data_IF_119214500088
#
_entry.id   IF_119214500088
#
_cell.length_a   1.000
_cell.length_b   1.000
_cell.length_c   1.000
_cell.angle_alpha   90.00
_cell.angle_beta   90.00
_cell.angle_gamma   90.00
#
_symmetry.space_group_name_H-M   'P 1'
#
loop_
_entity.id
_entity.type
_entity.pdbx_description
1 polymer ?
#
# COMPACT_ATOMS: atom_id res chain seq x y z
N UNK A 1 35.62 23.05 -3.48
CA UNK A 1 34.91 23.43 -1.97
C UNK A 1 33.03 23.32 -1.88
N UNK A 2 32.65 22.61 -2.90
CA UNK A 2 31.33 23.29 -3.43
C UNK A 2 30.71 21.63 -3.42
N UNK A 3 31.62 20.91 -3.72
CA UNK A 3 31.14 19.42 -4.57
C UNK A 3 31.62 18.34 -3.00
N UNK A 4 31.89 18.88 -2.05
CA UNK A 4 32.15 18.21 -0.39
C UNK A 4 30.83 18.40 0.15
N UNK A 5 30.49 19.80 -0.11
CA UNK A 5 29.18 20.27 1.09
C UNK A 5 27.77 19.86 0.81
N UNK A 6 27.99 19.76 -0.78
CA UNK A 6 26.52 18.75 -1.79
C UNK A 6 26.49 17.59 -1.10
N UNK A 7 27.93 16.20 -1.30
CA UNK A 7 27.85 15.16 -0.92
C UNK A 7 27.46 14.65 0.59
N UNK A 8 27.54 15.79 1.27
CA UNK A 8 27.37 15.81 2.83
C UNK A 8 26.03 16.05 2.90
N UNK A 9 25.56 17.17 2.08
CA UNK A 9 24.50 17.01 2.54
C UNK A 9 23.12 16.33 1.81
N UNK A 10 23.41 15.63 0.58
CA UNK A 10 22.86 14.66 0.08
C UNK A 10 22.66 12.93 0.89
N UNK A 11 23.93 12.84 1.30
CA UNK A 11 23.90 11.98 2.30
C UNK A 11 23.77 11.82 3.49
N UNK A 12 23.49 13.20 4.47
CA UNK A 12 22.37 13.53 5.18
C UNK A 12 20.88 13.29 4.82
N UNK A 13 20.68 13.73 3.75
CA UNK A 13 18.99 13.53 3.42
C UNK A 13 18.60 12.21 3.13
N UNK A 14 19.89 11.44 2.39
CA UNK A 14 19.23 10.08 2.44
C UNK A 14 19.36 8.90 3.74
N UNK A 15 19.93 9.61 4.77
CA UNK A 15 20.14 8.91 5.68
C UNK A 15 18.97 9.08 6.50
N UNK A 16 18.47 10.72 6.76
CA UNK A 16 17.37 11.17 7.26
C UNK A 16 16.26 10.10 6.78
N UNK A 17 15.62 9.89 5.42
CA UNK A 17 14.89 9.44 4.29
C UNK A 17 14.85 8.03 4.95
N UNK A 18 15.90 7.17 4.93
CA UNK A 18 15.97 5.88 5.36
C UNK A 18 15.45 5.74 6.63
N UNK A 19 15.81 6.25 7.58
CA UNK A 19 15.75 6.04 8.76
C UNK A 19 14.31 6.34 9.40
N UNK A 20 13.30 7.19 8.37
CA UNK A 20 12.21 7.79 8.42
C UNK A 20 11.07 6.41 7.86
N UNK A 21 11.80 5.60 7.27
CA UNK A 21 10.65 4.90 6.14
C UNK A 21 11.31 3.60 7.19
N UNK A 22 12.31 3.54 7.94
CA UNK A 22 12.48 2.29 8.95
C UNK A 22 11.32 2.01 9.74
N UNK A 23 11.09 3.33 10.06
CA UNK A 23 10.24 3.62 11.57
C UNK A 23 8.60 3.42 11.47
N UNK A 24 8.64 4.05 10.25
CA UNK A 24 7.04 3.81 9.57
C UNK A 24 6.86 2.43 8.99
N UNK A 25 7.44 1.57 8.76
CA UNK A 25 7.32 -0.01 7.98
C UNK A 25 7.31 -1.04 9.51
N UNK A 26 8.42 -0.24 10.44
CA UNK A 26 8.48 -1.40 12.11
C UNK A 26 6.76 -0.51 12.07
N UNK A 27 6.25 0.49 12.34
CA UNK A 27 4.80 0.39 12.73
C UNK A 27 4.06 -0.09 12.20
N UNK A 28 4.02 -0.02 10.98
CA UNK A 28 3.32 -0.95 10.02
C UNK A 28 2.92 -2.68 10.79
N UNK A 29 4.17 -3.02 10.31
CA UNK A 29 4.58 -4.43 11.36
C UNK A 29 3.89 -4.79 12.52
N UNK A 30 4.04 -3.62 13.39
CA UNK A 30 3.29 -4.01 14.90
C UNK A 30 1.74 -3.88 14.24
N UNK A 31 1.61 -2.98 13.87
CA UNK A 31 -0.14 -2.72 13.44
C UNK A 31 -0.26 -4.07 12.73
N UNK A 32 0.07 -4.59 11.99
CA UNK A 32 -0.24 -5.38 11.26
C UNK A 32 -0.36 -6.69 12.59
N UNK A 33 0.96 -7.12 13.25
CA UNK A 33 1.16 -7.99 14.54
C UNK A 33 -0.18 -8.51 15.08
N UNK A 34 -0.75 -7.09 15.20
CA UNK A 34 -2.04 -6.84 16.58
C UNK A 34 -3.09 -7.11 15.94
N UNK A 35 -3.45 -6.65 14.74
CA UNK A 35 -4.62 -7.67 13.84
C UNK A 35 -5.12 -8.73 13.74
N UNK A 36 -6.26 -8.85 13.62
CA UNK A 36 -6.83 -10.24 12.97
C UNK A 36 -7.41 -10.07 11.89
N UNK A 37 -8.26 -9.02 11.62
CA UNK A 37 -9.43 -8.73 10.40
C UNK A 37 -8.60 -7.49 9.67
N UNK A 38 -8.64 -7.44 8.34
CA UNK A 38 -7.87 -6.13 7.89
C UNK A 38 -8.47 -6.29 7.01
N UNK A 39 -9.21 -4.93 6.19
CA UNK A 39 -9.98 -4.28 4.91
C UNK A 39 -8.82 -3.54 4.44
N UNK A 40 -8.56 -4.35 3.29
CA UNK A 40 -7.89 -3.78 2.19
C UNK A 40 -9.06 -2.93 0.75
N UNK A 41 -8.71 -1.64 0.84
CA UNK A 41 -9.51 -0.86 0.11
C UNK A 41 -8.68 -0.07 -0.86
N UNK A 42 -8.87 -0.46 -2.46
CA UNK A 42 -8.20 0.52 -3.48
C UNK A 42 -9.04 1.49 -3.91
N UNK A 43 -8.18 2.61 -4.53
CA UNK A 43 -8.62 3.99 -4.78
C UNK A 43 -9.98 3.59 -5.79
N UNK A 44 -10.55 4.89 -6.03
CA UNK A 44 -12.02 4.99 -6.94
C UNK A 44 -11.88 5.05 -8.13
N UNK A 45 -10.41 4.87 -8.89
CA UNK A 45 -10.01 4.82 -10.38
C UNK A 45 -9.03 3.88 -10.24
N UNK A 46 -8.82 2.67 -9.88
CA UNK A 46 -7.56 1.75 -9.45
C UNK A 46 -7.12 1.42 -11.01
N UNK A 47 -6.18 1.28 -11.22
CA UNK A 47 -5.20 0.87 -12.25
C UNK A 47 -3.97 -0.71 -11.85
N UNK A 48 -3.20 -0.52 -12.14
CA UNK A 48 -2.00 -1.85 -11.78
C UNK A 48 -0.94 -1.70 -11.17
N UNK A 49 -1.14 -0.33 -10.40
CA UNK A 49 -0.24 -0.19 -9.37
C UNK A 49 -1.43 -0.67 -7.68
N UNK A 50 -2.55 0.06 -8.17
CA UNK A 50 -3.19 0.23 -7.18
C UNK A 50 -3.69 -1.80 -6.67
N UNK A 51 -3.83 -2.39 -7.47
CA UNK A 51 -4.25 -3.85 -7.64
C UNK A 51 -3.17 -4.20 -7.78
N UNK A 52 -1.53 -3.99 -8.27
CA UNK A 52 -0.39 -4.78 -7.54
C UNK A 52 -0.51 -4.67 -6.06
N UNK A 53 -0.22 -3.48 -5.49
CA UNK A 53 0.50 -3.52 -4.53
C UNK A 53 -0.88 -4.07 -3.37
N UNK A 54 -2.01 -3.52 -3.17
CA UNK A 54 -3.03 -4.15 -2.58
C UNK A 54 -3.28 -5.63 -2.38
N UNK A 55 -3.14 -6.37 -3.69
CA UNK A 55 -2.52 -8.14 -3.93
C UNK A 55 -1.36 -8.62 -3.27
N UNK A 56 -0.17 -7.88 -3.36
CA UNK A 56 1.05 -8.02 -2.76
C UNK A 56 0.99 -8.00 -1.29
N UNK A 57 0.16 -7.23 -0.54
CA UNK A 57 0.13 -7.17 0.73
C UNK A 57 -0.50 -8.27 1.15
N UNK A 58 -2.20 -8.31 0.23
CA UNK A 58 -2.89 -9.06 0.21
C UNK A 58 -2.52 -10.81 1.57
N UNK A 59 -1.46 -11.47 -0.01
CA UNK A 59 -0.73 -12.45 -0.43
C UNK A 59 -0.31 -12.29 1.27
N UNK A 60 0.53 -11.54 1.83
CA UNK A 60 1.56 -11.28 2.74
C UNK A 60 0.49 -11.75 3.94
N UNK A 61 -0.46 -11.19 4.09
CA UNK A 61 -1.44 -11.02 5.48
C UNK A 61 -1.98 -12.28 5.26
N UNK A 62 -2.48 -13.11 4.12
CA UNK A 62 -2.86 -14.17 4.54
C UNK A 62 -2.15 -15.16 5.05
N UNK A 63 -1.16 -15.17 4.14
CA UNK A 63 0.30 -15.83 4.56
C UNK A 63 0.47 -15.82 6.50
N UNK A 64 0.82 -14.86 6.95
CA UNK A 64 0.14 -14.59 8.37
C UNK A 64 -0.73 -15.20 9.67
N UNK A 65 -2.01 -15.33 8.46
CA UNK A 65 -3.35 -16.04 9.28
C UNK A 65 -4.12 -15.36 8.79
N UNK A 66 -3.99 -13.88 8.67
CA UNK A 66 -4.88 -12.77 8.99
C UNK A 66 -6.47 -13.21 8.07
N UNK A 67 -7.93 -12.51 8.70
CA UNK A 67 -8.92 -12.15 7.91
C UNK A 67 -8.43 -11.12 7.07
N UNK A 68 -8.60 -11.29 5.67
CA UNK A 68 -8.31 -10.40 4.41
C UNK A 68 -9.72 -10.02 4.04
N UNK A 69 -10.48 -9.29 3.95
CA UNK A 69 -11.22 -8.25 3.07
C UNK A 69 -11.01 -7.42 2.40
N UNK A 70 -11.33 -7.74 0.66
CA UNK A 70 -10.74 -6.80 0.28
C UNK A 70 -11.43 -6.11 -1.39
N UNK A 71 -11.59 -4.79 -0.90
CA UNK A 71 -13.37 -4.24 -1.31
C UNK A 71 -12.52 -3.24 -2.54
N UNK A 72 -13.15 -3.10 -3.62
CA UNK A 72 -12.79 -2.12 -4.81
C UNK A 72 -14.66 -1.48 -5.13
N UNK A 73 -14.17 0.12 -5.07
CA UNK A 73 -15.18 0.74 -5.28
C UNK A 73 -15.58 1.18 -6.40
N UNK A 74 -15.04 0.35 -7.34
CA UNK A 74 -15.06 0.34 -8.54
C UNK A 74 -14.52 -0.88 -9.37
N UNK A 75 -15.26 -1.69 -10.21
CA UNK A 75 -15.40 -2.75 -10.93
C UNK A 75 -13.82 -2.79 -12.11
N UNK A 76 -13.18 -4.39 -11.62
CA UNK A 76 -12.06 -4.81 -11.48
C UNK A 76 -12.30 -4.19 -13.12
N UNK A 77 -11.41 -3.73 -14.23
CA UNK A 77 -10.70 -4.15 -15.72
C UNK A 77 -10.57 -5.42 -15.83
N UNK A 78 -11.27 -5.67 -16.60
CA UNK A 78 -10.77 -6.96 -17.58
C UNK A 78 -9.29 -7.60 -18.05
N UNK A 79 -8.41 -6.36 -18.04
CA UNK A 79 -7.02 -6.09 -18.46
C UNK A 79 -6.18 -7.04 -17.30
N UNK A 80 -6.81 -6.42 -15.92
CA UNK A 80 -6.15 -7.11 -14.82
C UNK A 80 -6.33 -8.53 -14.21
N UNK A 81 -7.43 -9.07 -14.98
CA UNK A 81 -7.67 -10.64 -14.66
C UNK A 81 -6.48 -11.46 -14.66
N UNK A 82 -5.22 -10.85 -14.96
CA UNK A 82 -4.45 -11.93 -15.17
C UNK A 82 -3.44 -11.92 -13.23
N UNK A 83 -3.98 -11.29 -12.93
CA UNK A 83 -3.12 -10.49 -12.03
C UNK A 83 -3.53 -11.44 -10.17
N UNK A 84 -2.73 -12.19 -9.55
CA UNK A 84 -2.61 -13.36 -8.64
C UNK A 84 -4.19 -12.50 -7.47
N UNK A 85 -4.55 -13.50 -7.33
CA UNK A 85 -5.45 -12.95 -6.10
C UNK A 85 -7.11 -11.73 -6.63
N UNK A 86 -7.03 -11.41 -7.91
CA UNK A 86 -7.71 -10.44 -8.42
C UNK A 86 -8.92 -10.77 -8.20
N UNK A 87 -9.38 -11.75 -8.11
CA UNK A 87 -10.76 -13.02 -8.36
C UNK A 87 -11.17 -12.56 -6.68
N UNK A 88 -10.22 -12.78 -5.53
CA UNK A 88 -10.96 -12.36 -4.02
C UNK A 88 -11.37 -10.63 -4.06
N UNK A 89 -11.10 -9.87 -4.80
CA UNK A 89 -11.74 -8.62 -4.50
C UNK A 89 -13.19 -8.43 -4.90
N UNK A 90 -13.64 -8.30 -4.34
CA UNK A 90 -14.95 -7.57 -3.84
C UNK A 90 -15.56 -6.26 -4.35
N UNK A 91 -16.74 -5.95 -5.08
CA UNK A 91 -17.37 -4.59 -4.96
C UNK A 91 -18.15 -4.38 -3.93
N UNK A 92 -18.73 -4.99 -2.86
CA UNK A 92 -19.62 -5.79 -2.46
C UNK A 92 -19.50 -4.30 -1.01
N UNK A 93 -20.36 -3.51 -0.91
CA UNK A 93 -20.37 -2.64 -0.18
C UNK A 93 -20.22 -3.10 1.21
N UNK A 94 -21.13 -3.88 1.44
CA UNK A 94 -21.93 -4.33 3.43
C UNK A 94 -19.97 -5.27 3.82
N UNK A 95 -19.30 -5.00 3.37
CA UNK A 95 -18.27 -5.86 3.98
C UNK A 95 -17.33 -4.36 4.47
N UNK A 96 -17.29 -3.13 4.23
CA UNK A 96 -17.14 -2.01 4.92
C UNK A 96 -17.80 -2.01 6.01
N UNK A 97 -18.78 -2.95 6.41
CA UNK A 97 -19.66 -2.71 7.59
C UNK A 97 -19.19 -3.93 8.69
N UNK A 98 -18.21 -4.54 8.78
CA UNK A 98 -17.85 -5.76 9.35
C UNK A 98 -17.21 -4.86 10.72
N UNK A 99 -17.78 -5.68 12.01
CA UNK A 99 -17.57 -4.71 13.09
C UNK A 99 -16.31 -5.23 13.79
N UNK A 100 -16.09 -6.54 12.80
CA UNK A 100 -14.68 -7.26 13.50
C UNK A 100 -13.33 -6.29 12.61
N UNK A 101 -13.81 -5.81 11.45
CA UNK A 101 -12.21 -4.45 10.99
C UNK A 101 -11.38 -4.19 12.21
N UNK A 102 -10.05 -4.79 12.77
CA UNK A 102 -9.47 -4.06 13.43
C UNK A 102 -7.91 -3.37 12.76
N UNK A 103 -7.80 -3.54 11.45
CA UNK A 103 -6.59 -2.57 10.36
C UNK A 103 -7.65 -2.72 9.14
N UNK A 104 -7.48 -0.94 8.86
CA UNK A 104 -7.53 -0.86 7.38
C UNK A 104 -6.41 -0.17 6.48
N UNK A 105 -6.42 -0.60 5.50
CA UNK A 105 -5.38 -0.31 4.48
C UNK A 105 -5.86 0.67 3.47
N UNK A 106 -5.36 1.59 2.35
CA UNK A 106 -5.36 2.00 1.37
C UNK A 106 -4.24 1.70 0.18
N UNK A 107 -4.64 1.62 -0.75
CA UNK A 107 -3.15 1.78 -1.54
C UNK A 107 -3.81 2.71 -2.83
N UNK A 108 -2.18 3.20 -3.12
CA UNK A 108 -2.35 4.24 -4.15
C UNK A 108 -3.83 5.27 -4.22
N UNK A 109 -3.80 5.81 -3.38
CA UNK A 109 -4.81 6.95 -3.30
C UNK A 109 -4.28 8.11 -2.83
N UNK A 110 -4.13 8.83 -3.35
CA UNK A 110 -3.63 10.41 -2.96
C UNK A 110 -5.15 11.47 -2.33
N UNK A 111 -5.98 11.01 -2.41
CA UNK A 111 -7.37 11.52 -1.99
C UNK A 111 -8.31 11.27 -1.19
N UNK A 112 -7.81 12.25 -0.13
CA UNK A 112 -8.65 11.64 1.60
C UNK A 112 -10.36 12.41 1.05
N UNK A 113 -10.82 12.88 0.83
CA UNK A 113 -11.55 13.17 -0.07
C UNK A 113 -12.87 11.93 -0.32
N UNK A 114 -12.09 10.90 -1.50
CA UNK A 114 -12.60 10.21 -1.65
C UNK A 114 -12.41 8.66 -0.97
N UNK A 115 -11.46 8.58 -0.17
CA UNK A 115 -11.24 7.43 0.76
C UNK A 115 -11.86 7.56 1.74
N UNK A 116 -11.72 8.51 2.97
CA UNK A 116 -12.29 8.41 3.84
C UNK A 116 -13.98 8.70 4.02
N UNK A 117 -14.97 8.47 3.45
CA UNK A 117 -16.32 8.10 3.80
C UNK A 117 -16.03 6.96 3.49
N UNK A 118 -15.36 6.11 2.05
CA UNK A 118 -14.99 4.77 2.45
C UNK A 118 -15.06 3.78 3.53
N UNK A 119 -13.96 4.55 4.14
CA UNK A 119 -13.49 3.83 5.48
C UNK A 119 -13.83 4.30 6.86
N UNK A 120 -14.52 5.54 7.05
CA UNK A 120 -15.59 6.06 7.95
C UNK A 120 -15.77 4.76 8.63
N UNK A 121 -16.75 3.85 8.84
CA UNK A 121 -17.57 2.64 9.15
C UNK A 121 -16.95 1.57 9.85
N UNK A 122 -15.66 1.34 8.74
CA UNK A 122 -14.48 0.15 9.54
C UNK A 122 -13.72 0.88 10.48
N UNK A 123 -13.43 2.24 10.58
CA UNK A 123 -12.38 3.06 11.39
C UNK A 123 -13.00 3.39 12.34
N UNK A 124 -14.12 3.42 13.14
CA UNK A 124 -14.37 3.30 14.23
C UNK A 124 -13.97 2.58 15.36
N UNK A 125 -13.79 1.58 15.10
CA UNK A 125 -12.51 0.50 15.82
C UNK A 125 -10.81 0.15 15.35
N UNK A 126 -11.16 0.44 14.80
CA UNK A 126 -9.71 0.01 13.07
C UNK A 126 -8.46 1.40 13.19
N UNK A 127 -7.80 1.29 13.35
CA UNK A 127 -6.18 2.31 12.38
C UNK A 127 -6.22 2.06 11.36
N UNK A 128 -6.06 2.92 10.73
CA UNK A 128 -6.09 3.67 9.40
C UNK A 128 -4.65 3.46 8.74
N UNK A 129 -4.36 2.76 7.66
CA UNK A 129 -2.42 2.69 7.14
C UNK A 129 -2.60 2.68 5.58
N UNK A 130 -2.02 4.31 5.48
CA UNK A 130 -2.25 4.60 4.09
C UNK A 130 -0.83 4.37 3.35
N UNK A 131 -0.41 3.12 2.25
CA UNK A 131 0.29 3.04 1.31
C UNK A 131 0.31 4.32 -0.37
N UNK A 132 1.36 4.71 -0.07
CA UNK A 132 1.57 5.82 -1.73
C UNK A 132 2.59 6.34 -1.71
N UNK A 133 2.26 6.87 -3.32
CA UNK A 133 3.57 7.37 -3.86
C UNK A 133 3.72 8.92 -4.20
N UNK A 134 2.43 9.39 -4.72
CA UNK A 134 1.80 10.64 -4.45
C UNK A 134 2.00 11.66 -3.60
N UNK A 135 3.22 12.38 -4.16
CA UNK A 135 3.37 13.60 -3.40
C UNK A 135 2.40 14.44 -2.70
N UNK A 136 1.08 14.58 -3.50
CA UNK A 136 0.02 15.64 -3.39
C UNK A 136 -1.07 15.11 -2.01
N UNK A 137 -0.40 13.71 -1.65
CA UNK A 137 -1.21 12.67 -0.62
C UNK A 137 -1.07 13.75 0.44
N UNK A 138 -2.23 13.48 1.49
CA UNK A 138 -2.51 14.81 2.44
C UNK A 138 -2.28 13.84 4.07
N UNK A 139 -1.56 12.65 3.49
CA UNK A 139 -1.22 12.08 4.99
C UNK A 139 -2.38 11.78 5.90
N UNK A 140 -3.73 11.36 5.31
CA UNK A 140 -4.75 10.90 6.48
C UNK A 140 -4.95 9.91 6.76
N UNK A 141 -3.99 8.97 6.89
CA UNK A 141 -4.11 7.78 7.99
C UNK A 141 -3.68 7.95 9.15
N UNK A 142 -3.46 7.06 9.65
CA UNK A 142 -3.04 6.86 11.09
C UNK A 142 -1.53 6.16 11.13
N UNK A 143 -1.19 5.82 10.30
CA UNK A 143 0.41 5.19 9.59
C UNK A 143 0.53 5.90 8.10
N UNK A 144 1.50 6.74 7.88
CA UNK A 144 1.43 6.95 6.47
C UNK A 144 2.70 6.46 5.58
N UNK A 145 2.63 5.40 5.26
CA UNK A 145 3.53 5.12 4.09
C UNK A 145 3.50 5.65 2.79
N UNK A 146 3.87 6.71 2.51
CA UNK A 146 3.85 7.78 1.72
C UNK A 146 4.82 8.24 1.22
N UNK A 147 5.82 7.80 0.30
CA UNK A 147 6.71 8.28 -0.43
C UNK A 147 7.19 8.52 -1.67
N UNK A 148 6.80 10.02 -2.07
CA UNK A 148 7.17 10.50 -3.27
C UNK A 148 8.00 10.20 -4.59
N UNK A 149 9.37 9.99 -3.67
CA UNK A 149 10.61 9.14 -4.68
C UNK A 149 10.55 7.79 -4.71
N UNK A 150 9.38 6.74 -4.43
CA UNK A 150 9.21 5.78 -5.18
C UNK A 150 8.26 5.77 -6.63
N UNK A 151 8.73 5.07 -7.42
CA UNK A 151 8.28 5.17 -8.77
C UNK A 151 7.05 4.60 -9.00
N UNK A 152 6.58 4.25 -7.65
CA UNK A 152 4.73 3.09 -7.80
C UNK A 152 4.77 3.16 -6.23
N UNK A 153 3.58 2.73 -5.82
CA UNK A 153 3.21 2.31 -4.54
C UNK A 153 3.09 0.80 -4.47
N UNK A 154 3.26 -0.21 -5.39
CA UNK A 154 4.10 -1.37 -5.58
C UNK A 154 5.87 -1.19 -5.27
N UNK A 155 6.41 -0.23 -5.21
CA UNK A 155 7.67 0.27 -4.92
C UNK A 155 7.85 -0.48 -3.21
N UNK A 156 6.73 0.77 -2.80
CA UNK A 156 6.60 1.40 -1.33
C UNK A 156 6.34 -0.59 -0.54
N UNK A 157 5.52 -0.55 -1.21
CA UNK A 157 5.74 -2.20 -0.47
C UNK A 157 6.67 -3.06 -0.80
N UNK A 158 7.32 -3.22 -1.71
CA UNK A 158 8.61 -3.86 -2.03
C UNK A 158 9.32 -3.46 -0.72
N UNK A 159 9.38 -2.14 -0.60
CA UNK A 159 10.84 -1.66 0.45
C UNK A 159 10.26 -1.90 1.45
N UNK A 160 8.79 -2.06 2.15
CA UNK A 160 8.60 -2.23 3.32
C UNK A 160 9.14 -3.74 3.01
N UNK A 161 8.61 -5.00 2.50
CA UNK A 161 9.06 -6.77 2.68
C UNK A 161 10.90 -6.59 2.50
N UNK A 162 11.54 -5.94 1.99
CA UNK A 162 12.58 -5.80 2.04
C UNK A 162 13.43 -5.72 3.26
N UNK A 163 12.86 -4.58 3.37
CA UNK A 163 12.98 -3.63 4.84
C UNK A 163 12.67 -4.78 6.20
N UNK A 164 11.98 -5.10 5.95
CA UNK A 164 11.06 -5.96 7.46
C UNK A 164 11.63 -7.47 6.99
N UNK A 165 12.67 -8.07 5.79
CA UNK A 165 12.95 -9.44 5.76
C UNK A 165 12.06 -10.29 5.37
N UNK A 166 10.79 -9.82 4.99
CA UNK A 166 9.64 -10.84 4.41
C UNK A 166 9.59 -11.65 3.25
N UNK A 167 9.61 -12.82 2.84
CA UNK A 167 9.62 -13.81 1.81
C UNK A 167 8.89 -13.38 0.71
N UNK A 168 9.36 -12.84 -0.41
CA UNK A 168 8.18 -12.59 -1.63
C UNK A 168 8.17 -13.57 -2.56
N UNK A 169 7.22 -14.06 -2.29
CA UNK A 169 6.56 -15.53 -3.29
C UNK A 169 6.83 -15.30 -4.86
N UNK A 170 6.59 -15.75 -5.74
CA UNK A 170 5.92 -16.03 -7.28
C UNK A 170 5.35 -14.89 -7.41
N UNK A 171 3.97 -15.25 -6.84
CA UNK A 171 2.48 -13.71 -6.81
C UNK A 171 2.18 -13.12 -6.54
N UNK A 172 3.52 -12.71 -5.39
CA UNK A 172 3.60 -11.27 -4.85
C UNK A 172 4.53 -10.75 -5.66
N UNK A 173 5.69 -11.58 -6.28
CA UNK A 173 6.20 -10.76 -7.34
C UNK A 173 5.55 -10.40 -8.52
N UNK A 174 4.60 -11.04 -9.31
CA UNK A 174 3.81 -10.50 -10.27
C UNK A 174 2.94 -9.45 -9.94
N UNK A 175 2.44 -9.44 -8.66
CA UNK A 175 1.87 -8.20 -8.45
C UNK A 175 2.51 -7.07 -8.55
N UNK A 176 3.61 -7.35 -7.53
CA UNK A 176 4.91 -6.25 -7.56
C UNK A 176 4.86 -5.37 -8.93
N UNK A 177 5.28 -6.41 -9.50
CA UNK A 177 5.69 -5.95 -11.24
C UNK A 177 4.71 -5.43 -11.92
N UNK A 178 3.50 -5.66 -12.33
CA UNK A 178 2.65 -5.28 -12.59
C UNK A 178 2.35 -3.77 -12.54
N UNK A 179 2.39 -3.65 -11.03
CA UNK A 179 2.14 -1.99 -10.59
C UNK A 179 3.71 -1.40 -11.06
N UNK A 180 4.74 -1.77 -10.90
CA UNK A 180 6.42 -0.95 -11.23
C UNK A 180 5.61 -0.56 -12.86
N UNK A 181 5.09 -1.92 -13.92
CA UNK A 181 5.30 -1.15 -15.23
C UNK A 181 4.26 -0.49 -15.65
N UNK A 182 3.28 -0.36 -15.09
CA UNK A 182 1.99 0.16 -15.57
C UNK A 182 2.35 1.78 -15.11
N UNK A 183 2.78 2.07 -14.04
CA UNK A 183 3.11 3.38 -13.52
C UNK A 183 4.24 4.20 -13.92
N UNK A 184 5.14 3.33 -14.42
CA UNK A 184 6.82 3.61 -14.99
C UNK A 184 6.48 3.33 -16.68
N UNK A 185 5.05 3.35 -17.31
CA UNK A 185 5.17 3.06 -18.90
C UNK A 185 5.82 2.06 -19.07
N UNK A 186 6.20 0.73 -18.33
CA UNK A 186 7.20 0.10 -18.91
C UNK A 186 8.60 0.62 -18.80
N UNK A 187 8.92 1.11 -17.85
CA UNK A 187 10.43 1.81 -17.46
C UNK A 187 10.26 2.71 -18.99
N UNK A 188 9.68 3.22 -19.49
CA UNK A 188 9.72 4.53 -20.42
C UNK A 188 10.22 5.70 -19.92
N UNK A 189 10.13 6.30 -18.89
CA UNK A 189 10.03 7.51 -18.08
C UNK A 189 11.62 8.02 -17.91
#
# INVERSE_FOLDING_TARGET
MYTLLTRRVCSAMLRCSNILMTDVFKNIEEAVKEANHVLLVTDTRPDGDTFGSSLAFAEWLRGLGKRVLHFSPSPIPSAFSFIPGVCEITENVSVLSDDKIDLVCTFDSSRAEAMLPLVERARENARLIVFDHHAANSRFGDINAVFPEAASTCEVVYDFFKTRDIRISSDTAKCLLVGMMTDTHVFGN
#
